data_IF_139581535468
#
_entry.id   IF_139581535468
#
_cell.length_a   1.000
_cell.length_b   1.000
_cell.length_c   1.000
_cell.angle_alpha   90.00
_cell.angle_beta   90.00
_cell.angle_gamma   90.00
#
_symmetry.space_group_name_H-M   'P 1'
#
loop_
_entity.id
_entity.type
_entity.pdbx_description
1 polymer ?
#
# COMPACT_ATOMS: atom_id res chain seq x y z
N UNK A 1 -2.23 9.11 54.84
CA UNK A 1 -1.87 7.82 54.39
C UNK A 1 -1.77 7.40 52.77
N UNK A 2 -1.41 7.11 51.51
CA UNK A 2 -1.29 6.65 50.78
C UNK A 2 -2.39 6.14 49.91
N UNK A 3 -3.05 5.45 49.67
CA UNK A 3 -3.71 4.12 48.53
C UNK A 3 -3.44 3.89 47.34
N UNK A 4 -3.07 2.24 47.48
CA UNK A 4 -2.56 1.77 46.10
C UNK A 4 -4.07 2.02 44.73
N UNK A 5 -3.41 2.71 43.89
CA UNK A 5 -4.05 3.39 42.93
C UNK A 5 -4.83 1.81 41.64
N UNK A 6 -4.62 1.03 42.04
CA UNK A 6 -5.32 -0.59 41.39
C UNK A 6 -6.08 -1.00 42.68
N UNK A 7 -5.60 -1.41 43.87
CA UNK A 7 -6.87 -2.23 44.82
C UNK A 7 -6.68 -1.32 45.95
N UNK A 8 -6.99 -0.23 46.01
CA UNK A 8 -7.55 0.46 47.34
C UNK A 8 -6.87 0.41 48.62
N UNK A 9 -5.64 -0.40 48.67
CA UNK A 9 -4.67 -0.87 49.79
C UNK A 9 -3.74 0.21 50.45
N UNK A 10 -3.80 0.09 52.05
CA UNK A 10 -3.15 1.20 52.26
C UNK A 10 -1.59 1.10 51.88
N UNK A 11 -1.37 2.32 51.64
CA UNK A 11 0.03 2.13 51.59
C UNK A 11 0.98 2.85 52.84
N UNK A 12 2.41 3.03 53.05
CA UNK A 12 3.42 3.73 53.44
C UNK A 12 4.28 4.41 52.83
N UNK A 13 4.61 5.31 53.09
CA UNK A 13 5.64 6.59 52.00
C UNK A 13 6.41 5.49 51.77
N UNK A 14 7.31 4.49 52.31
CA UNK A 14 8.00 3.74 52.04
C UNK A 14 8.11 3.15 50.87
N UNK A 15 6.73 2.40 50.84
CA UNK A 15 6.50 1.41 50.37
C UNK A 15 6.65 1.00 48.96
N UNK A 16 7.56 0.79 47.77
CA UNK A 16 7.95 0.41 47.05
C UNK A 16 7.24 -0.52 45.98
N UNK A 17 6.31 -1.30 46.56
CA UNK A 17 5.40 -2.15 45.88
C UNK A 17 3.82 -1.77 47.13
N UNK A 18 3.23 -1.89 46.60
CA UNK A 18 1.62 -2.43 47.12
C UNK A 18 2.01 -3.71 47.35
N UNK A 19 1.93 -4.00 49.11
CA UNK A 19 1.73 -5.50 49.66
C UNK A 19 0.63 -6.03 49.66
N UNK A 20 -0.20 -5.81 49.05
CA UNK A 20 -1.54 -6.47 48.70
C UNK A 20 -1.58 -7.12 47.24
N UNK A 21 -1.20 -6.23 46.40
CA UNK A 21 -1.39 -6.33 44.83
C UNK A 21 -0.42 -6.54 44.21
N UNK A 22 0.79 -6.27 44.50
CA UNK A 22 2.40 -6.45 43.71
C UNK A 22 2.32 -4.87 42.95
N UNK A 23 1.67 -4.41 43.26
CA UNK A 23 1.52 -2.98 42.22
C UNK A 23 2.58 -1.84 42.44
N UNK A 24 3.77 -1.47 41.57
CA UNK A 24 4.67 -0.75 42.08
C UNK A 24 4.25 0.54 42.54
N UNK A 25 4.46 1.64 43.33
CA UNK A 25 3.78 2.25 43.68
C UNK A 25 4.51 3.90 42.91
N UNK A 26 3.95 5.04 43.06
CA UNK A 26 4.53 6.10 42.58
C UNK A 26 5.72 5.89 43.18
N UNK A 27 6.30 5.66 44.80
CA UNK A 27 7.23 5.94 45.36
C UNK A 27 8.44 4.85 44.46
N UNK A 28 8.06 3.40 44.01
CA UNK A 28 8.55 2.55 43.44
C UNK A 28 9.25 3.29 41.94
N UNK A 29 8.21 4.17 41.31
CA UNK A 29 8.39 5.02 39.95
C UNK A 29 9.78 6.08 40.33
N UNK A 30 9.48 7.13 41.43
CA UNK A 30 10.56 8.08 41.85
C UNK A 30 12.09 6.82 41.66
N UNK A 31 11.69 5.78 42.50
CA UNK A 31 13.63 5.51 43.34
C UNK A 31 14.29 4.43 41.69
N UNK A 32 12.89 4.41 40.86
CA UNK A 32 13.45 3.45 39.43
C UNK A 32 13.77 2.28 40.06
N UNK A 33 12.74 1.47 41.56
CA UNK A 33 13.00 0.40 41.43
C UNK A 33 12.10 -0.51 40.51
N UNK A 34 12.97 -1.26 39.26
CA UNK A 34 12.21 -2.09 38.94
C UNK A 34 11.71 -3.38 39.40
N UNK A 35 10.50 -3.53 38.59
CA UNK A 35 9.42 -4.98 38.81
C UNK A 35 10.47 -6.27 38.82
N UNK A 36 10.67 -7.16 40.09
CA UNK A 36 11.28 -8.20 39.25
C UNK A 36 10.54 -8.46 37.91
N UNK A 37 11.76 -8.84 37.25
CA UNK A 37 11.36 -9.37 36.10
C UNK A 37 11.26 -10.90 36.18
N UNK A 38 10.39 -11.59 36.79
CA UNK A 38 10.38 -13.05 37.11
C UNK A 38 11.07 -13.29 34.99
N UNK A 39 12.18 -14.32 35.41
CA UNK A 39 12.85 -13.96 33.83
C UNK A 39 11.71 -14.49 32.70
N UNK A 40 12.02 -13.75 31.62
CA UNK A 40 11.03 -13.56 30.76
C UNK A 40 10.47 -14.84 30.39
N UNK A 41 8.50 -14.93 30.77
CA UNK A 41 8.32 -16.04 30.69
C UNK A 41 8.19 -16.50 29.12
N UNK A 42 8.46 -17.89 29.21
CA UNK A 42 9.20 -19.02 27.44
C UNK A 42 7.36 -18.13 26.20
N UNK A 43 6.56 -17.84 26.61
CA UNK A 43 5.71 -17.33 26.08
C UNK A 43 5.60 -16.32 25.32
N UNK A 44 6.59 -14.65 25.86
CA UNK A 44 7.00 -13.55 25.73
C UNK A 44 8.36 -14.25 24.18
N UNK A 45 9.14 -15.05 24.08
CA UNK A 45 9.62 -15.10 23.01
C UNK A 45 8.84 -15.65 21.56
N UNK A 46 7.68 -16.67 21.90
CA UNK A 46 6.84 -17.05 21.11
C UNK A 46 6.19 -16.10 20.34
N UNK A 47 5.58 -15.12 21.04
CA UNK A 47 4.90 -13.68 20.90
C UNK A 47 5.56 -13.33 19.74
N UNK A 48 7.38 -12.76 20.16
CA UNK A 48 8.39 -12.41 19.24
C UNK A 48 8.29 -13.02 18.12
N UNK A 49 8.13 -14.31 18.01
CA UNK A 49 8.11 -15.46 17.00
C UNK A 49 6.96 -14.78 15.72
N UNK A 50 6.27 -14.79 16.70
CA UNK A 50 4.32 -14.68 15.80
C UNK A 50 4.76 -13.52 15.40
N UNK A 51 4.85 -12.44 15.87
CA UNK A 51 4.65 -11.33 15.53
C UNK A 51 6.08 -10.93 13.99
N UNK A 52 7.02 -11.78 14.17
CA UNK A 52 7.91 -11.55 13.19
C UNK A 52 7.21 -12.64 12.13
N UNK A 53 6.76 -13.77 12.54
CA UNK A 53 6.19 -14.24 11.22
C UNK A 53 5.10 -13.46 10.35
N UNK A 54 4.47 -12.53 10.89
CA UNK A 54 3.12 -12.31 10.58
C UNK A 54 3.69 -11.04 9.60
N UNK A 55 5.30 -10.71 10.16
CA UNK A 55 5.18 -9.20 9.62
C UNK A 55 6.01 -9.89 8.45
N UNK A 56 6.65 -11.18 8.06
CA UNK A 56 6.94 -11.65 6.71
C UNK A 56 5.86 -12.21 5.83
N UNK A 57 4.74 -12.83 6.35
CA UNK A 57 3.64 -13.32 5.47
C UNK A 57 2.63 -11.32 5.36
N UNK A 58 2.52 -10.56 5.53
CA UNK A 58 2.47 -9.03 5.29
C UNK A 58 3.18 -8.75 4.09
N UNK A 59 4.47 -8.83 4.28
CA UNK A 59 5.61 -8.46 3.22
C UNK A 59 5.17 -9.18 2.15
N UNK A 60 4.88 -10.29 2.19
CA UNK A 60 4.98 -11.50 1.25
C UNK A 60 3.68 -11.17 0.16
N UNK A 61 2.56 -10.71 0.99
CA UNK A 61 1.36 -10.31 0.38
C UNK A 61 1.46 -9.13 -0.13
N UNK A 62 2.06 -8.04 0.11
CA UNK A 62 2.23 -6.37 -0.57
C UNK A 62 2.86 -6.73 -1.82
N UNK A 63 4.01 -7.41 -1.88
CA UNK A 63 5.37 -7.44 -2.91
C UNK A 63 4.53 -8.45 -4.02
N UNK A 64 3.49 -8.92 -3.74
CA UNK A 64 2.56 -10.43 -4.26
C UNK A 64 1.44 -9.04 -4.74
N UNK A 65 0.59 -8.30 -4.50
CA UNK A 65 0.13 -7.44 -4.87
C UNK A 65 0.62 -6.28 -6.18
N UNK A 66 1.34 -6.03 -5.14
CA UNK A 66 2.82 -4.91 -5.88
C UNK A 66 2.80 -4.86 -7.53
N UNK A 67 3.09 -6.69 -7.68
CA UNK A 67 3.72 -7.49 -8.99
C UNK A 67 2.19 -7.50 -9.45
N UNK A 68 1.23 -8.23 -9.39
CA UNK A 68 -0.20 -8.09 -10.01
C UNK A 68 -0.86 -6.72 -10.12
N UNK A 69 -0.43 -5.60 -9.66
CA UNK A 69 -1.11 -4.56 -10.50
C UNK A 69 -0.06 -3.54 -10.85
N UNK A 70 1.20 -3.90 -10.87
CA UNK A 70 2.32 -3.62 -12.11
C UNK A 70 2.03 -4.49 -13.75
N UNK A 71 1.96 -5.91 -13.51
CA UNK A 71 1.33 -5.98 -15.09
C UNK A 71 0.45 -6.18 -15.05
N UNK A 72 -0.77 -5.46 -14.39
CA UNK A 72 -2.43 -4.83 -15.18
C UNK A 72 -1.87 -3.35 -15.36
N UNK A 73 -1.04 -2.50 -14.97
CA UNK A 73 -0.69 -1.53 -15.33
C UNK A 73 -0.08 -1.22 -16.64
N UNK A 74 0.59 -2.52 -17.03
CA UNK A 74 1.73 -3.04 -18.11
C UNK A 74 0.78 -2.76 -19.64
N UNK A 75 -0.50 -3.91 -19.38
CA UNK A 75 -1.55 -4.11 -20.12
C UNK A 75 -2.40 -3.29 -20.38
N UNK A 76 -2.74 -2.73 -19.18
CA UNK A 76 -3.59 -1.30 -19.45
C UNK A 76 -2.91 0.07 -20.64
N UNK A 77 -1.44 -0.17 -20.27
CA UNK A 77 -1.05 1.00 -20.83
C UNK A 77 -0.63 0.69 -22.61
N UNK A 78 -0.44 -1.18 -22.84
CA UNK A 78 0.01 -1.23 -24.33
C UNK A 78 -1.61 -1.37 -24.81
N UNK A 79 -2.57 -1.40 -24.59
CA UNK A 79 -4.11 -1.53 -25.01
C UNK A 79 -4.32 0.07 -25.21
N UNK A 80 -3.88 1.15 -24.88
CA UNK A 80 -4.01 2.55 -24.23
C UNK A 80 -3.11 3.04 -25.75
N UNK A 81 -2.03 2.57 -25.90
CA UNK A 81 -1.07 2.60 -27.31
C UNK A 81 -1.25 2.10 -28.07
N UNK A 82 -2.02 1.20 -28.54
CA UNK A 82 -2.91 0.84 -29.72
C UNK A 82 -3.64 1.59 -29.74
N UNK A 83 -4.72 1.86 -29.24
CA UNK A 83 -5.80 2.31 -29.16
C UNK A 83 -5.47 3.91 -29.81
N UNK A 84 -4.27 4.45 -29.42
CA UNK A 84 -4.06 6.00 -30.21
C UNK A 84 -3.57 6.02 -31.56
N UNK A 85 -2.61 4.55 -32.26
CA UNK A 85 -2.39 4.29 -32.74
C UNK A 85 -3.15 4.08 -33.66
N UNK A 86 -4.28 3.77 -33.65
CA UNK A 86 -5.32 3.09 -34.75
C UNK A 86 -6.24 4.69 -34.99
N UNK A 87 -6.67 5.37 -33.68
CA UNK A 87 -6.74 6.92 -33.82
C UNK A 87 -6.06 8.24 -34.40
N UNK A 88 -5.03 7.71 -34.92
CA UNK A 88 -3.74 8.82 -35.00
C UNK A 88 -3.96 7.99 -36.70
N UNK A 89 -4.20 6.80 -36.94
CA UNK A 89 -4.27 6.38 -38.40
C UNK A 89 -5.48 6.85 -38.90
N UNK A 90 -6.78 7.04 -38.19
CA UNK A 90 -7.98 7.00 -38.85
C UNK A 90 -8.11 8.69 -39.14
N UNK A 91 -7.10 9.53 -38.57
CA UNK A 91 -6.89 11.28 -38.51
C UNK A 91 -5.94 11.43 -39.48
N UNK A 92 -5.13 10.52 -40.31
CA UNK A 92 -4.50 11.23 -41.37
C UNK A 92 -5.20 11.27 -42.87
N UNK A 93 -5.41 12.50 -42.91
CA UNK A 93 -5.72 12.81 -44.23
C UNK A 93 -5.13 11.92 -45.71
N UNK A 94 -5.73 11.75 -46.80
CA UNK A 94 -5.10 11.51 -47.93
C UNK A 94 -5.28 12.40 -49.01
N UNK A 95 -4.67 12.27 -49.94
CA UNK A 95 -3.99 13.28 -50.90
C UNK A 95 -4.61 13.03 -52.08
N UNK A 96 -5.64 13.88 -52.56
CA UNK A 96 -6.22 12.93 -54.50
C UNK A 96 -4.71 13.01 -55.18
N UNK A 97 -4.17 11.67 -55.80
CA UNK A 97 -3.23 11.89 -57.01
C UNK A 97 -3.55 12.70 -58.26
N UNK A 98 -4.48 13.05 -58.46
CA UNK A 98 -5.25 13.57 -59.67
C UNK A 98 -5.42 14.82 -59.37
N UNK A 99 -5.72 15.55 -58.19
CA UNK A 99 -6.26 16.87 -58.17
C UNK A 99 -5.27 17.85 -56.42
N UNK A 100 -4.98 16.97 -56.55
CA UNK A 100 -4.47 17.52 -54.68
C UNK A 100 -5.22 17.38 -53.49
N UNK A 101 -6.29 17.78 -54.00
CA UNK A 101 -7.64 18.03 -52.37
C UNK A 101 -7.41 16.77 -51.66
N UNK A 102 -7.37 17.41 -50.20
CA UNK A 102 -7.39 16.62 -48.73
C UNK A 102 -8.55 15.92 -49.05
N UNK A 103 -8.99 14.66 -48.76
CA UNK A 103 -9.34 13.49 -48.57
C UNK A 103 -9.54 12.91 -46.99
N UNK A 104 -10.57 12.38 -46.52
CA UNK A 104 -10.65 11.37 -45.20
C UNK A 104 -9.82 10.22 -45.15
N UNK A 105 -9.43 10.00 -44.53
CA UNK A 105 -8.16 8.37 -44.77
C UNK A 105 -8.74 6.76 -45.40
N UNK A 106 -10.59 6.90 -45.16
CA UNK A 106 -11.42 6.21 -45.61
C UNK A 106 -11.66 6.47 -46.95
N UNK A 107 -11.52 7.44 -47.39
CA UNK A 107 -12.19 7.98 -48.62
C UNK A 107 -11.59 6.89 -49.78
N UNK A 108 -12.35 6.06 -50.48
CA UNK A 108 -12.11 5.34 -51.46
C UNK A 108 -12.27 6.17 -52.87
N UNK A 109 -13.00 7.37 -52.74
CA UNK A 109 -12.83 8.43 -54.13
C UNK A 109 -12.74 9.92 -53.56
N UNK A 110 -11.97 10.55 -54.68
CA UNK A 110 -11.82 11.72 -54.36
C UNK A 110 -13.53 13.05 -54.05
N UNK A 111 -13.74 13.67 -53.09
CA UNK A 111 -15.26 14.04 -52.87
C UNK A 111 -15.43 15.47 -53.56
N UNK A 112 -13.75 15.67 -54.31
CA UNK A 112 -13.72 16.83 -55.13
C UNK A 112 -13.64 16.34 -56.76
N UNK A 113 -12.90 15.57 -56.96
CA UNK A 113 -13.14 15.23 -58.27
C UNK A 113 -13.43 13.92 -59.06
N UNK A 114 -13.67 13.25 -58.20
CA UNK A 114 -14.54 11.75 -58.12
C UNK A 114 -13.40 10.66 -58.35
N UNK A 115 -12.04 11.16 -58.45
CA UNK A 115 -10.71 10.37 -58.86
C UNK A 115 -10.50 9.17 -57.90
N UNK A 116 -10.80 7.65 -58.15
CA UNK A 116 -10.36 6.74 -57.47
C UNK A 116 -9.14 7.04 -56.37
N UNK A 117 -8.93 6.88 -55.22
CA UNK A 117 -7.87 7.74 -54.31
C UNK A 117 -7.26 6.16 -54.28
N UNK A 118 -7.30 4.68 -53.68
CA UNK A 118 -6.78 3.94 -53.79
C UNK A 118 -6.81 3.34 -54.99
N UNK A 119 -5.60 3.33 -55.61
CA UNK A 119 -5.64 1.72 -56.36
C UNK A 119 -4.14 1.03 -56.30
#
# INVERSE_FOLDING_TARGET
MPTCRSCGNELTEEDNFCSRCGLRTEKGELDNVKTPVDRRPHWERDMEIAIKNATTLLEDAVESAKKGLKQVAEEVQTEIDKAKEVKTRKKTPLYCPKCGAKNPRDSVYCTKCGAKINS
#
